data_IF_807797175682
#
_entry.id   IF_807797175682
#
_cell.length_a   1.000
_cell.length_b   1.000
_cell.length_c   1.000
_cell.angle_alpha   90.00
_cell.angle_beta   90.00
_cell.angle_gamma   90.00
#
_symmetry.space_group_name_H-M   'P 1'
#
loop_
_entity.id
_entity.type
_entity.pdbx_description
1 polymer ?
#
# COMPACT_ATOMS: atom_id res chain seq x y z
N UNK A 1 3.32 17.97 -9.64
CA UNK A 1 3.72 18.36 -8.31
C UNK A 1 2.30 16.48 -7.49
N UNK A 2 2.63 16.03 -6.93
CA UNK A 2 1.62 14.67 -6.44
C UNK A 2 1.14 15.52 -5.59
N UNK A 3 -0.42 15.22 -5.61
CA UNK A 3 -0.97 15.84 -4.20
C UNK A 3 -1.21 15.03 -2.92
N UNK A 4 -0.81 15.21 -1.61
CA UNK A 4 -0.54 14.24 -0.31
C UNK A 4 -2.67 14.88 -0.35
N UNK A 5 -3.40 12.73 -0.36
CA UNK A 5 -4.69 13.05 0.92
C UNK A 5 -4.30 11.68 1.84
N UNK A 6 -4.51 12.02 2.80
CA UNK A 6 -4.69 11.02 4.45
C UNK A 6 -5.26 11.54 5.56
N UNK A 7 -6.44 11.49 5.44
CA UNK A 7 -7.25 11.62 6.98
C UNK A 7 -8.41 10.88 7.73
N UNK A 8 -7.90 9.74 6.75
CA UNK A 8 -9.02 8.39 7.04
C UNK A 8 -8.24 7.17 7.46
N UNK A 9 -8.49 6.50 7.84
CA UNK A 9 -7.87 4.92 8.01
C UNK A 9 -7.80 4.01 6.60
N UNK A 10 -7.76 4.53 5.63
CA UNK A 10 -7.85 3.86 4.42
C UNK A 10 -6.48 3.97 3.48
N UNK A 11 -5.67 3.21 4.22
CA UNK A 11 -4.24 3.61 3.84
C UNK A 11 -4.06 2.88 2.12
N UNK A 12 -4.72 1.86 2.03
CA UNK A 12 -4.44 1.18 0.56
C UNK A 12 -5.24 2.11 -0.56
N UNK A 13 -6.54 2.61 -0.66
CA UNK A 13 -7.31 3.59 -1.41
C UNK A 13 -6.95 4.72 -1.52
N UNK A 14 -6.14 5.45 -0.32
CA UNK A 14 -6.00 6.58 -0.38
C UNK A 14 -3.76 6.58 -1.02
N UNK A 15 -3.18 5.33 -0.89
CA UNK A 15 -2.07 5.10 -2.07
C UNK A 15 -2.57 4.93 -3.36
N UNK A 16 -3.68 4.07 -3.67
CA UNK A 16 -4.04 4.20 -4.88
C UNK A 16 -4.65 5.79 -5.42
N UNK A 17 -4.96 6.20 -5.08
CA UNK A 17 -5.66 7.55 -4.91
C UNK A 17 -4.77 8.10 -5.75
N UNK A 18 -3.57 8.76 -4.85
CA UNK A 18 -2.42 9.55 -4.80
C UNK A 18 -1.96 8.97 -6.05
N UNK A 19 -1.45 8.13 -6.31
CA UNK A 19 -0.88 7.30 -7.66
C UNK A 19 -1.72 7.54 -8.75
N UNK A 20 -2.59 7.21 -8.96
CA UNK A 20 -3.51 7.86 -9.75
C UNK A 20 -3.40 9.58 -10.18
N UNK A 21 -3.65 10.09 -9.52
CA UNK A 21 -3.52 11.85 -9.44
C UNK A 21 -2.42 12.00 -9.80
N UNK A 22 -1.26 11.05 -9.43
CA UNK A 22 0.24 11.68 -10.71
C UNK A 22 -0.07 11.57 -11.98
N UNK A 23 -0.51 10.46 -12.38
CA UNK A 23 -1.24 10.53 -14.16
C UNK A 23 -2.14 11.37 -14.32
N UNK A 24 -3.04 12.42 -13.44
CA UNK A 24 -4.06 12.60 -13.71
C UNK A 24 -5.28 12.47 -13.65
N UNK A 25 -5.42 11.35 -12.86
CA UNK A 25 -6.50 10.95 -12.61
C UNK A 25 -7.17 10.81 -11.36
N UNK A 26 -8.13 11.87 -10.99
CA UNK A 26 -9.02 12.60 -9.92
C UNK A 26 -9.53 11.89 -9.54
N UNK A 27 -9.40 10.60 -9.22
CA UNK A 27 -10.32 9.61 -8.24
C UNK A 27 -10.51 9.93 -6.77
N UNK A 28 -11.58 9.71 -6.27
CA UNK A 28 -11.56 10.05 -4.42
C UNK A 28 -11.37 8.16 -3.68
N UNK A 29 -10.83 8.73 -2.74
CA UNK A 29 -10.46 7.18 -2.20
C UNK A 29 -11.80 6.34 -2.13
N UNK A 30 -12.66 7.27 -1.48
CA UNK A 30 -13.82 6.80 -1.18
C UNK A 30 -14.70 6.12 -2.03
N UNK A 31 -14.30 6.24 -3.52
CA UNK A 31 -14.86 6.05 -4.32
C UNK A 31 -14.55 4.96 -4.91
N UNK A 32 -12.41 4.57 -5.08
CA UNK A 32 -11.88 3.33 -5.24
C UNK A 32 -12.14 2.57 -4.09
N UNK A 33 -12.64 2.67 -2.89
CA UNK A 33 -12.69 1.80 -1.80
C UNK A 33 -14.04 0.88 -2.03
N UNK A 34 -15.48 1.63 -2.45
CA UNK A 34 -16.34 1.21 -2.94
C UNK A 34 -16.09 0.07 -4.49
N UNK A 35 -15.35 0.35 -5.58
CA UNK A 35 -15.11 -0.68 -6.07
C UNK A 35 -14.31 -1.56 -6.07
N UNK A 36 -13.25 -1.32 -5.16
CA UNK A 36 -12.59 -2.37 -4.48
C UNK A 36 -13.31 -3.56 -3.16
N UNK A 37 -13.96 -3.31 -3.02
CA UNK A 37 -15.45 -4.03 -2.28
C UNK A 37 -14.61 -4.39 -1.05
N UNK A 38 -13.92 -3.44 -0.67
CA UNK A 38 -13.50 -4.04 0.96
C UNK A 38 -13.92 -3.75 2.19
N UNK A 39 -15.20 -3.33 2.33
CA UNK A 39 -16.39 -3.01 2.82
C UNK A 39 -17.12 -4.29 3.22
N UNK A 40 -17.30 -4.99 2.32
CA UNK A 40 -17.87 -6.29 1.80
C UNK A 40 -17.91 -7.46 1.94
N UNK A 41 -18.43 -7.98 2.45
CA UNK A 41 -18.43 -9.46 2.60
C UNK A 41 -17.88 -9.80 4.24
N UNK A 42 -17.49 -10.93 4.46
CA UNK A 42 -16.88 -11.41 6.13
C UNK A 42 -15.96 -12.47 5.73
N UNK A 43 -14.34 -12.20 6.56
CA UNK A 43 -14.22 -13.21 6.15
C UNK A 43 -13.73 -14.04 7.84
N UNK A 44 -13.37 -15.53 7.77
CA UNK A 44 -13.33 -16.55 9.44
C UNK A 44 -12.01 -16.78 9.26
N UNK A 45 -10.95 -16.38 10.37
CA UNK A 45 -9.78 -16.89 10.46
C UNK A 45 -9.95 -18.16 11.41
N UNK A 46 -9.58 -19.10 11.33
CA UNK A 46 -9.62 -20.63 12.46
C UNK A 46 -8.38 -20.68 12.63
N UNK A 47 -8.05 -20.03 13.23
CA UNK A 47 -6.47 -20.40 13.80
C UNK A 47 -6.77 -21.14 14.98
N UNK A 48 -8.01 -21.01 16.12
CA UNK A 48 -8.42 -21.76 16.53
C UNK A 48 -10.35 -22.08 16.86
N UNK A 49 -10.54 -23.24 16.43
CA UNK A 49 -11.51 -24.15 15.76
C UNK A 49 -13.11 -23.13 17.51
N UNK A 50 -12.40 -23.53 18.41
CA UNK A 50 -13.25 -23.07 19.46
C UNK A 50 -13.64 -21.79 19.94
N UNK A 51 -12.75 -20.45 18.90
CA UNK A 51 -12.50 -18.72 19.28
C UNK A 51 -12.69 -18.78 17.88
N UNK A 52 -13.24 -19.15 16.41
CA UNK A 52 -13.12 -17.89 15.28
C UNK A 52 -12.90 -16.87 15.62
N UNK A 53 -12.11 -15.90 14.49
CA UNK A 53 -12.03 -14.52 14.22
C UNK A 53 -12.94 -14.34 13.27
N UNK A 54 -13.62 -13.59 13.30
CA UNK A 54 -14.87 -12.98 12.03
C UNK A 54 -14.26 -11.43 11.81
N UNK A 55 -13.57 -11.07 10.23
CA UNK A 55 -13.37 -9.86 10.57
C UNK A 55 -14.79 -9.70 9.68
N UNK A 56 -15.20 -8.56 8.94
CA UNK A 56 -16.30 -8.00 8.28
C UNK A 56 -15.76 -7.14 7.03
N UNK A 57 -15.09 -7.89 6.51
CA UNK A 57 -14.32 -7.22 5.08
C UNK A 57 -14.20 -8.48 4.34
N UNK A 58 -13.55 -7.90 3.08
CA UNK A 58 -12.64 -9.26 2.08
C UNK A 58 -11.21 -9.86 2.19
N UNK A 59 -10.41 -8.78 3.25
CA UNK A 59 -9.14 -8.95 3.84
C UNK A 59 -8.12 -8.95 2.86
N UNK A 60 -8.12 -8.38 1.90
CA UNK A 60 -7.37 -8.66 0.55
C UNK A 60 -7.02 -7.36 -0.39
N UNK A 61 -6.70 -6.35 0.68
CA UNK A 61 -6.46 -5.17 0.16
C UNK A 61 -5.55 -5.00 -1.45
N UNK A 62 -4.47 -6.00 -1.78
CA UNK A 62 -3.64 -6.11 -2.71
C UNK A 62 -4.30 -6.51 -4.26
N UNK A 63 -4.87 -7.73 -3.63
CA UNK A 63 -5.77 -8.26 -4.55
C UNK A 63 -6.80 -7.25 -5.02
N UNK A 64 -7.58 -5.96 -4.18
CA UNK A 64 -8.62 -5.49 -4.43
C UNK A 64 -8.31 -4.43 -5.12
N UNK A 65 -7.17 -3.66 -5.04
CA UNK A 65 -6.07 -3.11 -5.44
C UNK A 65 -5.81 -3.28 -7.21
N UNK A 66 -5.61 -4.18 -7.50
CA UNK A 66 -5.67 -4.81 -8.58
C UNK A 66 -7.01 -4.87 -9.95
N UNK A 67 -8.11 -5.25 -8.62
CA UNK A 67 -9.14 -5.87 -9.27
C UNK A 67 -9.85 -4.51 -9.79
N UNK A 68 -9.98 -3.26 -8.77
CA UNK A 68 -10.21 -2.15 -8.97
C UNK A 68 -9.59 -1.48 -10.41
N UNK A 69 -7.87 -1.61 -10.63
CA UNK A 69 -7.83 -1.10 -11.95
C UNK A 69 -8.26 -2.10 -13.06
N UNK A 70 -8.16 -3.18 -12.96
CA UNK A 70 -8.81 -4.06 -13.86
C UNK A 70 -10.27 -3.11 -14.18
N UNK A 71 -11.44 -2.88 -13.09
CA UNK A 71 -12.70 -2.46 -13.25
C UNK A 71 -12.24 -1.02 -13.83
N UNK A 72 -11.36 -0.20 -13.49
CA UNK A 72 -11.33 1.06 -14.28
C UNK A 72 -10.64 1.17 -15.46
N UNK A 73 -10.40 -0.12 -16.35
CA UNK A 73 -9.61 -0.37 -17.51
C UNK A 73 -7.99 0.09 -17.80
N UNK A 74 -7.67 -0.28 -16.73
CA UNK A 74 -6.24 0.54 -16.31
C UNK A 74 -5.16 -0.49 -16.80
N UNK A 75 -4.17 -0.25 -17.41
CA UNK A 75 -2.69 -1.37 -17.64
C UNK A 75 -1.92 -1.34 -16.08
N UNK A 76 -1.29 -2.34 -15.89
CA UNK A 76 -0.65 -2.08 -14.26
C UNK A 76 0.28 -2.92 -14.50
N UNK A 77 1.18 -3.14 -13.78
CA UNK A 77 2.35 -3.90 -13.50
C UNK A 77 1.87 -4.49 -11.67
N UNK A 78 2.21 -5.66 -11.43
CA UNK A 78 2.72 -5.96 -9.76
C UNK A 78 3.48 -6.84 -9.89
N UNK A 79 4.08 -6.95 -8.82
CA UNK A 79 5.23 -7.25 -8.35
C UNK A 79 4.83 -7.97 -7.02
N UNK A 80 4.94 -9.23 -6.70
CA UNK A 80 5.14 -9.78 -5.29
C UNK A 80 5.83 -10.58 -4.94
N UNK A 81 6.28 -10.93 -3.54
CA UNK A 81 7.22 -11.76 -2.85
C UNK A 81 6.16 -12.65 -2.44
N UNK A 82 6.80 -14.17 -2.90
CA UNK A 82 6.27 -15.42 -2.54
C UNK A 82 6.78 -15.49 -1.25
N UNK A 83 5.78 -16.22 -0.51
CA UNK A 83 6.15 -16.07 0.89
C UNK A 83 7.23 -16.93 1.36
N UNK A 84 7.75 -16.96 2.24
CA UNK A 84 9.14 -17.79 2.48
C UNK A 84 10.54 -17.55 1.43
N UNK A 85 10.34 -16.78 0.14
CA UNK A 85 10.95 -16.56 -0.42
C UNK A 85 12.45 -15.98 0.23
N UNK A 86 13.63 -16.05 -0.08
CA UNK A 86 15.01 -15.18 0.10
C UNK A 86 14.53 -14.27 -0.57
N UNK A 87 14.90 -12.70 0.47
CA UNK A 87 14.89 -11.55 -0.04
C UNK A 87 15.71 -10.80 -0.59
N UNK A 88 16.13 -10.79 -1.87
CA UNK A 88 16.92 -10.11 -2.27
C UNK A 88 16.22 -8.79 -2.66
N UNK A 89 17.05 -7.88 -1.80
CA UNK A 89 17.23 -6.63 -1.94
C UNK A 89 17.39 -5.63 -3.08
N UNK A 90 18.68 -6.27 -3.80
CA UNK A 90 18.77 -5.80 -5.21
C UNK A 90 17.87 -6.17 -6.01
N UNK A 91 17.32 -7.33 -6.40
CA UNK A 91 15.91 -7.63 -6.99
C UNK A 91 15.13 -6.65 -6.88
N UNK A 92 14.66 -6.27 -5.69
CA UNK A 92 13.38 -5.57 -5.05
C UNK A 92 13.59 -4.00 -5.61
N UNK A 93 14.96 -3.41 -5.00
CA UNK A 93 15.43 -2.42 -5.80
C UNK A 93 15.23 -1.58 -7.38
N UNK A 94 15.66 -2.92 -7.94
CA UNK A 94 15.97 -3.37 -9.22
C UNK A 94 14.12 -2.55 -10.02
N UNK A 95 13.52 -3.76 -9.47
CA UNK A 95 11.80 -3.74 -10.03
C UNK A 95 11.34 -2.38 -9.70
N UNK A 96 11.75 -2.00 -8.44
CA UNK A 96 11.43 -0.75 -7.44
C UNK A 96 11.75 0.34 -8.34
N UNK A 97 12.80 0.52 -8.88
CA UNK A 97 13.56 1.71 -9.95
C UNK A 97 12.65 1.55 -11.30
N UNK A 98 12.64 0.56 -11.99
CA UNK A 98 11.59 0.00 -12.98
C UNK A 98 10.40 0.75 -12.89
N UNK A 99 9.68 0.35 -11.85
CA UNK A 99 8.13 0.89 -11.49
C UNK A 99 8.43 2.21 -11.67
N UNK A 100 9.18 2.57 -10.92
CA UNK A 100 9.55 4.20 -10.74
C UNK A 100 9.77 5.04 -11.97
N UNK A 101 10.20 4.69 -12.43
CA UNK A 101 10.48 5.03 -14.19
C UNK A 101 9.33 5.05 -14.58
N UNK A 102 8.01 4.54 -14.70
CA UNK A 102 7.19 4.94 -14.88
C UNK A 102 5.74 6.15 -14.41
N UNK A 103 5.94 6.08 -13.16
CA UNK A 103 5.27 6.74 -11.98
C UNK A 103 5.56 6.50 -10.73
N UNK A 104 4.59 6.99 -9.85
CA UNK A 104 4.51 7.03 -8.25
C UNK A 104 3.95 5.15 -7.95
N UNK A 105 4.44 4.57 -7.58
CA UNK A 105 3.69 2.83 -6.90
C UNK A 105 3.21 3.13 -5.79
N UNK A 106 2.47 2.23 -5.61
CA UNK A 106 1.75 1.47 -4.29
C UNK A 106 2.60 0.54 -4.00
N UNK A 107 2.94 0.94 -2.63
CA UNK A 107 3.80 0.36 -1.98
C UNK A 107 3.36 -0.63 -0.66
N UNK A 108 3.09 -1.70 -0.26
CA UNK A 108 2.29 -2.66 0.58
C UNK A 108 1.66 -3.80 0.51
N UNK A 109 1.41 -4.77 1.35
CA UNK A 109 1.25 -4.44 2.56
C UNK A 109 3.01 -3.81 3.56
N UNK A 110 3.38 -3.50 4.20
CA UNK A 110 4.37 -3.12 4.99
C UNK A 110 4.13 -2.81 6.49
N UNK A 111 4.73 -3.60 7.48
CA UNK A 111 4.93 -3.58 9.08
C UNK A 111 4.40 -1.99 9.17
N UNK A 112 4.04 -1.32 9.64
CA UNK A 112 4.15 -0.10 10.35
C UNK A 112 5.07 0.07 11.41
N UNK A 113 5.18 -1.28 12.51
CA UNK A 113 6.72 -1.35 13.03
C UNK A 113 7.81 -0.79 12.43
N UNK A 114 8.30 -0.58 11.90
CA UNK A 114 9.13 -0.62 10.84
C UNK A 114 9.29 1.39 9.88
N UNK A 115 8.17 1.66 10.51
CA UNK A 115 8.24 3.30 9.71
C UNK A 115 8.38 4.11 10.71
N UNK A 116 10.21 4.25 10.56
CA UNK A 116 10.59 4.86 11.75
C UNK A 116 10.32 6.46 11.75
N UNK A 117 9.81 6.83 10.53
CA UNK A 117 9.11 7.96 11.03
C UNK A 117 7.78 8.65 11.73
N UNK A 118 6.79 7.27 11.68
CA UNK A 118 5.27 7.42 12.56
C UNK A 118 6.02 7.36 13.83
N UNK A 119 5.75 8.28 14.68
CA UNK A 119 6.30 8.57 16.37
C UNK A 119 5.45 7.01 17.09
N UNK A 120 4.76 6.76 16.52
CA UNK A 120 4.00 5.37 17.33
C UNK A 120 4.16 4.23 16.65
N UNK A 121 5.39 4.18 16.10
CA UNK A 121 5.82 2.60 15.12
C UNK A 121 6.16 1.80 16.29
N UNK A 122 6.57 1.15 17.19
CA UNK A 122 6.92 1.28 18.48
C UNK A 122 5.75 0.03 18.78
N UNK A 123 4.69 0.66 18.98
CA UNK A 123 3.43 -0.10 19.07
C UNK A 123 2.19 -0.78 17.57
N UNK A 124 2.86 -0.46 16.75
CA UNK A 124 2.07 -0.31 15.68
C UNK A 124 2.93 -1.45 14.48
N UNK A 125 3.42 -2.76 15.71
CA UNK A 125 4.06 -4.30 15.10
C UNK A 125 3.18 -4.81 14.45
N UNK A 126 3.20 -5.19 13.77
CA UNK A 126 2.24 -6.44 12.72
C UNK A 126 0.69 -5.69 12.10
N UNK A 127 0.94 -4.35 12.08
CA UNK A 127 -0.16 -3.66 11.22
C UNK A 127 0.34 -2.91 9.84
N UNK A 128 -0.85 -3.85 9.37
CA UNK A 128 -0.78 -3.68 8.05
C UNK A 128 -1.11 -2.62 6.94
N UNK A 129 0.10 -1.66 6.36
CA UNK A 129 0.03 -0.67 6.14
C UNK A 129 0.39 -0.38 4.28
N UNK A 130 -0.58 0.80 3.31
CA UNK A 130 0.54 0.57 2.21
C UNK A 130 0.72 2.23 1.74
N UNK A 131 1.63 2.72 1.42
CA UNK A 131 2.05 4.08 0.96
C UNK A 131 2.15 3.87 -0.51
N UNK A 132 2.41 5.74 -0.49
CA UNK A 132 2.57 6.05 -2.24
C UNK A 132 4.17 6.45 -2.23
N UNK A 133 5.12 5.85 -2.84
CA UNK A 133 6.34 5.90 -3.19
C UNK A 133 6.82 6.48 -4.42
N UNK A 134 6.97 8.00 -5.02
CA UNK A 134 7.33 8.59 -6.11
C UNK A 134 8.63 8.90 -6.39
N UNK A 135 9.85 8.33 -5.37
CA UNK A 135 10.90 8.79 -5.84
C UNK A 135 11.81 7.64 -5.04
N UNK A 136 13.16 6.99 -6.04
CA UNK A 136 14.34 6.34 -5.02
C UNK A 136 15.43 7.26 -5.49
N UNK A 137 16.21 7.61 -5.02
CA UNK A 137 17.77 7.65 -4.87
C UNK A 137 18.77 7.17 -4.44
N UNK A 138 19.48 5.81 -5.17
CA UNK A 138 20.65 5.05 -4.31
C UNK A 138 19.84 4.38 -2.57
N UNK A 139 19.58 5.11 -1.68
CA UNK A 139 19.81 4.76 -0.61
C UNK A 139 18.39 4.85 0.27
N UNK A 140 17.45 6.15 -0.32
CA UNK A 140 16.32 6.70 0.28
C UNK A 140 15.27 6.17 -0.76
N UNK A 141 13.59 5.96 -0.42
CA UNK A 141 12.87 6.39 -0.92
C UNK A 141 12.04 7.33 -0.43
N UNK A 142 11.50 8.04 -1.14
CA UNK A 142 10.40 9.31 -0.87
C UNK A 142 8.98 8.26 -1.11
N UNK A 143 8.25 8.86 -0.40
CA UNK A 143 6.75 8.49 0.02
C UNK A 143 5.96 9.80 0.61
N UNK A 144 4.70 9.12 0.57
CA UNK A 144 3.74 9.88 1.05
C UNK A 144 2.67 8.40 1.51
N UNK A 145 2.28 8.71 3.46
CA UNK A 145 1.84 8.17 3.74
C UNK A 145 0.92 8.43 4.23
N UNK A 146 -0.81 7.81 3.98
CA UNK A 146 -2.44 8.63 4.60
C UNK A 146 -2.30 8.37 5.77
N UNK A 147 -1.25 7.68 6.05
CA UNK A 147 -1.68 7.90 8.00
C UNK A 147 -0.53 9.40 8.37
N UNK A 148 -1.09 10.28 7.61
CA UNK A 148 -0.87 11.68 8.04
C UNK A 148 0.93 12.18 7.47
N UNK A 149 1.39 11.39 7.04
CA UNK A 149 2.88 11.80 7.07
C UNK A 149 3.42 12.01 5.59
N UNK A 150 3.08 13.44 4.89
CA UNK A 150 3.67 13.82 3.44
C UNK A 150 5.27 14.02 3.93
N UNK A 151 5.45 13.47 2.39
CA UNK A 151 7.00 13.58 1.94
C UNK A 151 7.77 12.98 2.71
N UNK A 152 7.74 12.20 3.11
CA UNK A 152 8.45 11.03 3.90
C UNK A 152 9.69 10.84 3.04
N UNK A 153 11.19 10.73 4.30
CA UNK A 153 12.26 10.35 3.41
C UNK A 153 12.38 9.35 4.82
N UNK A 154 13.02 7.72 4.09
CA UNK A 154 12.97 6.73 4.48
C UNK A 154 13.94 5.80 3.86
N UNK A 155 15.08 5.51 4.74
CA UNK A 155 16.16 4.69 3.85
C UNK A 155 15.62 3.01 3.29
N UNK A 156 16.61 2.82 2.40
CA UNK A 156 15.60 1.68 1.83
C UNK A 156 16.18 0.46 2.33
N UNK A 157 17.10 0.11 3.44
CA UNK A 157 17.29 -0.72 4.17
C UNK A 157 16.46 -0.72 5.76
N UNK A 158 15.69 0.15 5.89
CA UNK A 158 14.95 -0.07 7.23
C UNK A 158 13.54 -0.46 7.13
#
# INVERSE_FOLDING_TARGET
MQMYFGDVSLCYSYSLAMALDAFGYDFKAEFLEAIMVMGNGASIVKEDEQHPLVFFDNGMPDLSISHSLKILGFDFEEFYLKDGAEVDLEEIKGKLEMFLSNGPVVLGPLDMGHLTYNPNHTILYGVDHFVTVYALDGQYLYLHDPAGFACMKVAFND
#
